data_IF_310974663273
#
_entry.id   IF_310974663273
#
_cell.length_a   1.000
_cell.length_b   1.000
_cell.length_c   1.000
_cell.angle_alpha   90.00
_cell.angle_beta   90.00
_cell.angle_gamma   90.00
#
_symmetry.space_group_name_H-M   'P 1'
#
loop_
_entity.id
_entity.type
_entity.pdbx_description
1 polymer ?
#
# COMPACT_ATOMS: atom_id res chain seq x y z
N UNK A 1 3.39 -15.50 8.74
CA UNK A 1 3.04 -16.05 7.61
C UNK A 1 4.53 -16.83 7.17
N UNK A 2 4.83 -17.56 7.11
CA UNK A 2 6.06 -18.04 6.46
C UNK A 2 6.82 -17.56 5.40
N UNK A 3 8.23 -17.60 4.79
CA UNK A 3 8.48 -17.08 3.99
C UNK A 3 8.30 -17.85 2.47
N UNK A 4 7.59 -18.91 2.92
CA UNK A 4 7.69 -19.67 1.26
C UNK A 4 6.12 -19.07 1.17
N UNK A 5 5.46 -18.92 2.17
CA UNK A 5 3.68 -18.22 2.07
C UNK A 5 4.12 -17.22 1.61
N UNK A 6 4.84 -16.14 1.61
CA UNK A 6 5.11 -14.83 1.13
C UNK A 6 5.13 -15.01 -0.08
N UNK A 7 6.51 -16.03 -0.25
CA UNK A 7 6.54 -15.60 -1.90
C UNK A 7 5.75 -16.34 -2.94
N UNK A 8 4.99 -17.22 -1.95
CA UNK A 8 3.84 -16.98 -3.24
C UNK A 8 2.35 -16.02 -3.29
N UNK A 9 2.35 -15.65 -2.30
CA UNK A 9 1.37 -14.18 -2.45
C UNK A 9 2.06 -13.42 -3.00
N UNK A 10 3.37 -12.90 -2.73
CA UNK A 10 4.08 -12.06 -4.55
C UNK A 10 3.56 -12.18 -5.73
N UNK A 11 4.02 -13.74 -6.00
CA UNK A 11 4.26 -14.55 -7.26
C UNK A 11 2.84 -14.22 -7.75
N UNK A 12 1.62 -14.83 -6.74
CA UNK A 12 0.22 -14.63 -7.56
C UNK A 12 -0.19 -13.19 -7.36
N UNK A 13 0.10 -12.23 -6.26
CA UNK A 13 -0.13 -10.43 -6.58
C UNK A 13 0.20 -10.07 -7.99
N UNK A 14 1.61 -10.39 -8.14
CA UNK A 14 2.46 -10.08 -9.56
C UNK A 14 1.84 -10.32 -10.42
N UNK A 15 1.38 -11.95 -10.47
CA UNK A 15 0.36 -12.34 -11.92
C UNK A 15 -0.95 -11.71 -12.06
N UNK A 16 -1.60 -11.26 -10.92
CA UNK A 16 -3.21 -10.57 -11.17
C UNK A 16 -2.35 -9.40 -11.71
N UNK A 17 -1.70 -8.68 -11.13
CA UNK A 17 -1.59 -6.73 -11.15
C UNK A 17 -1.17 -6.86 -12.99
N UNK A 18 -0.31 -7.73 -13.14
CA UNK A 18 -0.24 -7.86 -14.73
C UNK A 18 -1.33 -8.52 -15.76
N UNK A 19 -1.85 -9.25 -15.30
CA UNK A 19 -3.34 -9.48 -16.03
C UNK A 19 -4.27 -8.19 -15.67
N UNK A 20 -4.50 -7.37 -14.84
CA UNK A 20 -5.52 -6.40 -14.88
C UNK A 20 -4.65 -5.28 -15.21
N UNK A 21 -3.38 -4.87 -15.80
CA UNK A 21 -2.95 -4.10 -17.30
C UNK A 21 -2.66 -3.13 -15.29
N UNK A 22 -2.46 -3.26 -14.05
CA UNK A 22 -2.01 -2.35 -13.49
C UNK A 22 -0.64 -1.60 -13.06
N UNK A 23 0.05 -2.96 -13.90
CA UNK A 23 2.05 -2.39 -13.84
C UNK A 23 2.13 -1.96 -15.18
N UNK A 24 2.83 -0.96 -14.75
CA UNK A 24 3.59 0.18 -15.99
C UNK A 24 4.10 -1.16 -16.56
N UNK A 25 4.45 -1.24 -17.72
CA UNK A 25 5.37 -1.56 -18.95
C UNK A 25 6.63 -1.52 -18.60
N UNK A 26 7.22 0.37 -18.11
CA UNK A 26 8.47 1.01 -17.84
C UNK A 26 8.43 0.12 -16.14
N UNK A 27 9.24 -0.33 -15.73
CA UNK A 27 9.57 -1.00 -14.23
C UNK A 27 10.12 0.30 -13.88
N UNK A 28 11.12 1.08 -14.45
CA UNK A 28 11.71 2.25 -13.30
C UNK A 28 10.91 3.46 -13.34
N UNK A 29 9.92 3.85 -14.37
CA UNK A 29 8.98 4.57 -14.06
C UNK A 29 7.71 4.41 -13.23
N UNK A 30 7.30 2.91 -12.95
CA UNK A 30 6.63 2.54 -11.86
C UNK A 30 7.36 2.76 -10.37
N UNK A 31 8.43 2.27 -10.30
CA UNK A 31 9.29 2.42 -8.97
C UNK A 31 9.52 4.07 -8.71
N UNK A 32 9.84 5.11 -9.59
CA UNK A 32 10.03 6.15 -9.60
C UNK A 32 8.80 6.73 -8.94
N UNK A 33 7.44 6.53 -9.47
CA UNK A 33 6.36 6.84 -8.71
C UNK A 33 6.03 6.88 -7.64
N UNK A 34 6.54 5.18 -7.20
CA UNK A 34 6.28 4.84 -5.98
C UNK A 34 7.15 5.61 -5.09
N UNK A 35 7.85 5.62 -5.33
CA UNK A 35 9.26 6.62 -4.28
C UNK A 35 8.79 7.87 -4.22
N UNK A 36 7.95 8.15 -5.41
CA UNK A 36 7.84 9.89 -5.49
C UNK A 36 6.77 9.80 -4.54
N UNK A 37 5.61 9.03 -4.20
CA UNK A 37 4.49 9.20 -3.56
C UNK A 37 4.80 9.01 -1.92
N UNK A 38 5.82 8.18 -1.48
CA UNK A 38 6.68 7.58 -0.71
C UNK A 38 7.69 8.88 -0.35
N UNK A 39 7.56 9.90 -0.65
CA UNK A 39 8.52 11.40 -0.07
C UNK A 39 7.45 11.86 0.82
N UNK A 40 6.29 11.78 0.96
CA UNK A 40 5.26 12.21 1.86
C UNK A 40 5.51 11.53 3.18
N UNK A 41 5.58 12.63 4.41
CA UNK A 41 5.38 11.61 5.66
C UNK A 41 4.45 10.79 6.01
N UNK A 42 2.52 11.59 5.82
CA UNK A 42 1.25 11.06 6.14
C UNK A 42 1.29 9.75 5.49
N UNK A 43 1.96 9.42 4.19
CA UNK A 43 1.33 8.37 3.19
C UNK A 43 2.71 7.29 3.74
N UNK A 44 3.98 7.58 3.57
CA UNK A 44 5.01 6.87 4.98
C UNK A 44 4.53 6.19 6.47
N UNK A 45 3.59 6.66 6.63
CA UNK A 45 3.26 6.64 8.29
C UNK A 45 1.74 5.89 8.40
N UNK A 46 1.06 5.98 6.92
CA UNK A 46 -0.17 5.23 7.29
C UNK A 46 0.57 3.54 6.72
N UNK A 47 1.46 3.74 5.32
CA UNK A 47 1.93 2.51 5.66
C UNK A 47 2.75 1.59 6.83
N UNK A 48 3.11 2.32 7.85
CA UNK A 48 3.45 2.00 9.35
C UNK A 48 2.29 1.39 10.13
N UNK A 49 1.30 2.15 10.14
CA UNK A 49 0.08 1.99 10.96
C UNK A 49 -0.70 0.98 9.93
N UNK A 50 -0.26 0.47 8.54
CA UNK A 50 -0.95 -0.66 7.98
C UNK A 50 0.26 -2.01 8.36
N UNK A 51 1.36 -1.78 8.86
CA UNK A 51 2.26 -2.95 8.74
C UNK A 51 1.25 -3.92 10.21
N UNK A 52 1.16 -3.39 10.86
CA UNK A 52 0.59 -4.08 12.30
C UNK A 52 -0.98 -4.24 11.77
N UNK A 53 -1.82 -3.76 11.55
CA UNK A 53 -3.25 -4.14 11.41
C UNK A 53 -3.85 -3.72 9.63
N UNK A 54 -4.98 -4.22 9.18
CA UNK A 54 -5.38 -3.34 8.55
C UNK A 54 -6.48 -2.35 8.96
N UNK A 55 -6.61 -1.23 8.27
CA UNK A 55 -7.34 -0.25 9.15
C UNK A 55 -8.83 0.67 7.48
N UNK A 56 -9.75 0.89 8.05
CA UNK A 56 -10.72 1.38 7.20
C UNK A 56 -10.14 3.20 6.70
N UNK A 57 -11.36 3.54 6.32
CA UNK A 57 -11.09 5.00 5.80
C UNK A 57 -11.14 6.09 7.10
N UNK A 58 -12.33 5.22 8.07
CA UNK A 58 -12.30 6.77 9.18
C UNK A 58 -10.82 6.22 10.28
N UNK A 59 -10.85 5.32 9.99
CA UNK A 59 -9.70 4.55 11.19
C UNK A 59 -8.12 5.42 10.75
N UNK A 60 -8.12 5.54 9.25
CA UNK A 60 -7.19 6.31 9.12
C UNK A 60 -7.19 8.04 9.01
N UNK A 61 -8.22 8.26 8.37
CA UNK A 61 -8.79 9.43 9.02
C UNK A 61 -8.66 10.16 10.26
N UNK A 62 -9.15 8.92 11.46
CA UNK A 62 -9.05 9.84 12.63
C UNK A 62 -7.77 9.25 13.09
N UNK A 63 -6.87 8.91 12.94
CA UNK A 63 -5.55 8.87 13.46
C UNK A 63 -4.42 9.14 13.05
N UNK A 64 -4.73 9.84 12.04
CA UNK A 64 -3.86 10.97 11.57
C UNK A 64 -3.84 12.20 11.38
N UNK A 65 -5.34 12.58 11.73
CA UNK A 65 -6.21 14.20 11.69
C UNK A 65 -6.24 14.42 11.12
N UNK A 66 -6.76 13.60 9.88
CA UNK A 66 -7.11 14.48 8.46
C UNK A 66 -8.22 14.60 7.96
N UNK A 67 -8.61 15.81 7.65
CA UNK A 67 -9.58 15.66 6.30
C UNK A 67 -10.31 14.56 5.76
N UNK A 68 -11.78 14.44 4.83
CA UNK A 68 -11.86 13.31 4.57
C UNK A 68 -11.06 13.90 3.32
N UNK A 69 -10.79 14.97 2.48
CA UNK A 69 -10.62 15.14 1.23
C UNK A 69 -8.78 15.10 1.31
N UNK A 70 -8.08 14.82 2.49
CA UNK A 70 -7.27 14.68 2.26
C UNK A 70 -6.64 13.34 2.85
N UNK A 71 -7.52 12.71 3.01
CA UNK A 71 -7.91 11.00 3.42
C UNK A 71 -7.67 10.46 2.12
N UNK A 72 -8.95 10.94 1.50
CA UNK A 72 -8.76 10.63 -0.15
C UNK A 72 -8.05 10.15 -0.83
N UNK A 73 -7.10 11.90 -1.13
CA UNK A 73 -5.57 11.70 -1.61
C UNK A 73 -4.96 11.45 -1.39
N UNK A 74 -4.45 10.69 -0.34
CA UNK A 74 -3.18 10.16 0.43
C UNK A 74 -3.31 8.55 0.16
N UNK A 75 -4.73 8.17 0.25
CA UNK A 75 -4.79 6.74 0.08
C UNK A 75 -5.15 6.72 -1.33
N UNK A 76 -5.57 7.19 -2.28
CA UNK A 76 -5.44 7.41 -3.62
C UNK A 76 -4.36 7.51 -4.25
N UNK A 77 -3.44 8.09 -3.82
CA UNK A 77 -1.65 8.40 -4.20
C UNK A 77 -0.79 6.74 -3.65
N UNK A 78 -1.49 6.23 -2.68
CA UNK A 78 -0.96 5.00 -2.25
C UNK A 78 -1.83 3.91 -3.51
N UNK A 79 -2.47 4.10 -3.35
CA UNK A 79 -3.13 2.57 -4.47
C UNK A 79 -2.91 2.90 -6.10
N UNK A 80 -3.06 4.12 -6.06
CA UNK A 80 -1.85 4.06 -7.59
C UNK A 80 -0.89 3.79 -7.72
N UNK A 81 -0.08 3.68 -6.64
CA UNK A 81 1.58 3.41 -6.74
C UNK A 81 1.43 1.96 -6.30
N UNK A 82 0.50 1.68 -6.19
CA UNK A 82 -0.26 -0.07 -5.79
C UNK A 82 0.79 -0.24 -4.28
N UNK A 83 1.27 0.90 -3.79
CA UNK A 83 1.03 0.18 -2.47
C UNK A 83 0.43 -0.27 -1.74
N UNK A 84 -0.82 0.12 -1.28
CA UNK A 84 -1.99 -0.72 -0.94
C UNK A 84 -2.78 -1.16 -1.85
N UNK A 85 -3.22 -1.53 -1.08
CA UNK A 85 -4.85 -1.66 -2.12
C UNK A 85 -6.30 -2.51 -0.84
N UNK A 86 -7.55 -2.44 -1.73
CA UNK A 86 -9.16 -2.38 -0.81
C UNK A 86 -9.25 -4.10 -0.59
N UNK A 87 -9.86 -4.40 0.52
CA UNK A 87 -10.57 -5.36 0.89
C UNK A 87 -11.74 -5.02 1.70
N UNK A 88 -12.73 -5.78 1.15
CA UNK A 88 -14.12 -5.44 1.26
C UNK A 88 -14.16 -6.59 2.46
N UNK A 89 -14.94 -6.80 3.85
CA UNK A 89 -15.20 -7.43 5.25
C UNK A 89 -16.50 -7.09 5.98
N UNK A 90 -17.58 -7.83 5.06
CA UNK A 90 -18.79 -7.40 6.22
C UNK A 90 -18.94 -5.69 5.30
N UNK A 91 -18.95 -5.97 4.52
CA UNK A 91 -19.50 -4.58 3.75
C UNK A 91 -19.02 -3.24 4.16
N UNK A 92 -17.82 -3.32 4.73
CA UNK A 92 -16.58 -2.14 5.38
C UNK A 92 -15.65 -2.54 4.15
N UNK A 93 -14.99 -1.22 3.85
CA UNK A 93 -13.67 -1.66 3.27
C UNK A 93 -12.68 -1.00 3.94
N UNK A 94 -11.80 -1.89 3.83
CA UNK A 94 -10.54 -1.78 4.71
C UNK A 94 -9.42 -1.35 3.86
N UNK A 95 -8.48 -0.75 3.79
CA UNK A 95 -6.97 -0.93 3.06
C UNK A 95 -6.15 -1.81 4.17
N UNK A 96 -4.65 -2.17 2.89
CA UNK A 96 -4.08 -3.22 3.56
C UNK A 96 -3.10 -3.06 2.55
N UNK A 97 -1.95 -3.69 3.31
CA UNK A 97 -0.33 -3.45 2.55
C UNK A 97 -0.34 -4.34 1.24
N UNK A 98 0.32 -3.78 -0.11
CA UNK A 98 -0.01 -5.06 -0.75
C UNK A 98 1.93 -6.06 -0.98
N UNK A 99 1.95 -6.45 -1.18
CA UNK A 99 3.76 -7.12 -1.08
C UNK A 99 4.80 -6.59 -1.90
N UNK A 100 4.32 -5.18 -2.57
CA UNK A 100 5.19 -3.77 -3.03
C UNK A 100 5.22 -2.70 -1.81
N UNK A 101 3.63 -2.80 -0.57
CA UNK A 101 4.23 -2.19 0.40
C UNK A 101 4.64 -2.10 1.14
N UNK A 102 4.76 -3.79 1.66
CA UNK A 102 5.73 -4.79 2.54
C UNK A 102 7.18 -4.45 2.27
N UNK A 103 7.39 -4.75 0.99
CA UNK A 103 8.99 -4.81 0.95
C UNK A 103 9.81 -3.20 1.23
N UNK A 104 8.67 -2.16 0.67
CA UNK A 104 9.06 -1.05 0.94
C UNK A 104 9.76 -0.89 2.54
N UNK A 105 8.72 -1.47 3.47
CA UNK A 105 8.60 -0.75 4.98
C UNK A 105 10.04 -1.72 5.08
N UNK A 106 9.94 -2.84 4.95
CA UNK A 106 10.73 -4.05 5.09
C UNK A 106 12.18 -3.29 4.66
N UNK A 107 12.24 -2.75 3.56
CA UNK A 107 13.85 -2.61 3.11
C UNK A 107 14.30 -1.05 3.38
N UNK A 108 13.47 -0.51 3.50
CA UNK A 108 13.73 1.62 3.65
C UNK A 108 13.48 1.96 5.36
N UNK A 109 11.91 1.82 6.15
CA UNK A 109 11.74 2.13 7.36
C UNK A 109 12.15 1.65 8.19
N UNK A 110 12.19 0.10 8.38
CA UNK A 110 12.04 -1.06 9.11
C UNK A 110 13.62 -1.19 8.99
N UNK A 111 14.37 -1.69 8.66
CA UNK A 111 15.86 -1.79 8.61
C UNK A 111 16.76 -0.50 9.01
N UNK A 112 16.64 -0.93 10.37
CA UNK A 112 17.64 -0.19 11.16
C UNK A 112 18.77 -0.94 12.13
#
# INVERSE_FOLDING_TARGET
MTPEEAAKRKKEWVTKMKLEGKMKEDMTEDHKACLNALQNPVRRNILKALVEQKKSFEEIKAEFKLTESQTTYNLNMLESTLCIEKEEIEGVTFYVLTPRGEGYMENVELKK
#
